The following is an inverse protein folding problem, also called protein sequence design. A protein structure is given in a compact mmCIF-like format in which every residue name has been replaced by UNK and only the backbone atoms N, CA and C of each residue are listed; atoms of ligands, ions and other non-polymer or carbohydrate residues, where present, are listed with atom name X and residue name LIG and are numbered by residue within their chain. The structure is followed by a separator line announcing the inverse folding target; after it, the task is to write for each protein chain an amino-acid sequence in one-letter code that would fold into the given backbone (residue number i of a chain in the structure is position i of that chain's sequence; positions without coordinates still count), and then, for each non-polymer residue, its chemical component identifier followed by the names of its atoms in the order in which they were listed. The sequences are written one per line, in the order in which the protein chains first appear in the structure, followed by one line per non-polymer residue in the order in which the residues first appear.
data_IF_537492969742
#
_entry.id   IF_537492969742
#
_cell.length_a   1.000
_cell.length_b   1.000
_cell.length_c   1.000
_cell.angle_alpha   90.00
_cell.angle_beta   90.00
_cell.angle_gamma   90.00
#
_symmetry.space_group_name_H-M   'P 1'
#
loop_
_entity.id
_entity.type
_entity.pdbx_description
1 polymer ?
#
# COMPACT_ATOMS: atom_id res chain seq x y z
N UNK A 1 8.35 -14.98 1.06
CA UNK A 1 7.98 -14.29 -0.56
C UNK A 1 7.19 -13.07 -0.21
N UNK A 2 6.98 -12.15 -0.72
CA UNK A 2 6.25 -10.36 -0.27
C UNK A 2 5.52 -10.47 -0.77
N UNK A 3 4.18 -9.93 -0.19
CA UNK A 3 2.62 -9.81 -0.91
C UNK A 3 2.60 -8.58 -1.22
N UNK A 4 3.64 -7.63 -0.82
CA UNK A 4 3.36 -6.23 -1.53
C UNK A 4 4.82 -6.09 -2.28
N UNK A 5 4.99 -5.02 -3.72
CA UNK A 5 6.33 -4.89 -3.84
C UNK A 5 6.04 -3.27 -4.02
N UNK A 6 7.08 -3.02 -5.08
CA UNK A 6 6.70 -1.34 -5.04
C UNK A 6 7.71 -1.39 -5.96
N UNK A 7 7.17 -0.59 -7.52
CA UNK A 7 8.34 -0.24 -8.32
C UNK A 7 9.19 0.46 -8.34
N UNK A 8 10.44 0.86 -9.39
CA UNK A 8 11.49 1.64 -9.04
C UNK A 8 10.92 2.88 -9.32
N UNK A 9 9.74 3.61 -10.02
CA UNK A 9 9.41 4.51 -9.81
C UNK A 9 8.53 4.87 -8.98
N UNK A 10 7.62 4.64 -8.67
CA UNK A 10 7.65 4.79 -7.13
C UNK A 10 8.14 4.86 -5.68
N UNK A 11 8.86 3.98 -5.55
CA UNK A 11 10.15 4.08 -4.66
C UNK A 11 11.33 4.83 -4.62
N UNK A 12 11.47 5.93 -5.77
CA UNK A 12 11.87 6.92 -6.38
C UNK A 12 11.21 8.26 -5.63
N UNK A 13 9.82 8.19 -5.38
CA UNK A 13 8.80 8.93 -5.31
C UNK A 13 9.14 9.21 -3.40
N UNK A 14 8.77 7.90 -3.05
CA UNK A 14 8.49 7.81 -1.79
C UNK A 14 9.98 8.00 -0.98
N UNK A 15 11.27 7.72 -1.69
CA UNK A 15 12.45 8.18 -1.18
C UNK A 15 12.51 10.20 -1.09
N UNK A 16 12.15 10.64 -2.20
CA UNK A 16 12.04 11.87 -2.30
C UNK A 16 11.02 12.23 -1.00
N UNK A 17 9.93 12.12 -0.81
CA UNK A 17 9.03 11.88 -0.13
C UNK A 17 9.63 11.79 1.64
N UNK A 18 10.34 10.84 1.74
CA UNK A 18 11.06 10.60 3.04
C UNK A 18 12.56 11.76 3.47
N UNK A 19 12.77 12.73 2.59
CA UNK A 19 14.16 13.03 2.34
C UNK A 19 12.85 14.39 2.74
N UNK A 20 12.08 15.07 2.72
CA UNK A 20 11.48 16.03 3.17
C UNK A 20 10.66 16.25 4.13
N UNK A 21 9.98 14.62 4.63
CA UNK A 21 8.75 14.74 5.36
C UNK A 21 9.40 14.13 6.64
N UNK A 22 10.33 12.99 6.44
CA UNK A 22 10.96 11.90 6.94
C UNK A 22 10.18 10.69 7.63
N UNK A 23 9.69 10.15 8.80
CA UNK A 23 9.14 9.00 9.12
C UNK A 23 7.21 9.14 7.77
N UNK A 24 7.90 8.22 6.96
CA UNK A 24 6.12 8.15 6.74
C UNK A 24 5.51 7.06 6.62
N UNK A 25 4.25 6.77 6.53
CA UNK A 25 3.43 5.95 6.12
C UNK A 25 2.67 5.48 5.38
N UNK A 26 2.05 4.29 4.49
CA UNK A 26 1.27 4.39 3.77
C UNK A 26 0.12 3.53 4.28
N UNK A 27 -1.02 3.86 3.95
CA UNK A 27 -2.75 3.73 4.14
C UNK A 27 -3.18 3.46 3.01
N UNK A 28 -4.29 2.40 3.09
CA UNK A 28 -5.12 2.27 2.01
C UNK A 28 -6.55 2.12 2.84
N UNK A 29 -7.30 3.13 2.75
CA UNK A 29 -8.69 2.95 3.31
C UNK A 29 -10.06 2.32 2.47
N UNK A 30 -10.80 1.76 2.53
CA UNK A 30 -11.63 0.95 2.30
C UNK A 30 -12.95 1.37 1.76
N UNK A 31 -12.58 2.77 1.19
CA UNK A 31 -13.86 3.81 1.21
C UNK A 31 -14.17 3.89 -0.44
N UNK A 32 -15.75 4.24 -0.26
CA UNK A 32 -16.65 3.65 -1.35
C UNK A 32 -16.92 4.37 -3.09
N UNK A 33 -16.10 5.96 -2.70
CA UNK A 33 -16.02 6.65 -4.26
C UNK A 33 -14.44 6.78 -5.31
N UNK A 34 -13.28 5.98 -4.63
CA UNK A 34 -12.69 6.30 -5.58
C UNK A 34 -11.62 5.40 -5.07
N UNK A 35 -12.02 4.14 -4.01
CA UNK A 35 -11.59 3.09 -3.30
C UNK A 35 -10.53 1.98 -4.10
N UNK A 36 -9.58 2.65 -3.79
CA UNK A 36 -8.00 1.57 -4.09
C UNK A 36 -6.90 2.06 -4.75
N UNK A 37 -5.93 3.38 -4.22
CA UNK A 37 -5.43 4.17 -4.54
C UNK A 37 -4.88 3.79 -3.03
N UNK A 38 -3.71 3.81 -3.16
CA UNK A 38 -2.66 3.57 -1.55
C UNK A 38 -2.30 5.04 -1.51
N UNK A 39 -2.52 5.58 -0.32
CA UNK A 39 -2.11 6.69 0.41
C UNK A 39 -0.61 7.01 1.05
N UNK A 40 0.00 7.63 0.81
CA UNK A 40 1.08 7.99 1.93
C UNK A 40 1.28 9.06 3.00
N UNK A 41 1.23 9.33 4.11
CA UNK A 41 1.07 10.09 5.26
C UNK A 41 2.42 10.25 5.80
N UNK A 42 2.44 11.52 6.74
CA UNK A 42 3.47 11.29 7.76
C UNK A 42 3.04 10.53 8.89
N UNK A 43 4.11 10.01 9.57
CA UNK A 43 3.67 8.85 10.29
C UNK A 43 3.07 8.72 11.58
N UNK A 44 2.99 10.28 12.14
CA UNK A 44 2.42 10.87 12.98
C UNK A 44 0.71 11.37 12.71
N UNK A 45 0.64 11.69 11.76
CA UNK A 45 -0.44 12.42 10.80
C UNK A 45 -1.49 10.83 10.74
N UNK A 46 -0.90 9.93 10.71
CA UNK A 46 -1.38 8.18 10.50
C UNK A 46 -1.92 7.50 11.62
N UNK A 47 -3.93 7.96 12.02
CA UNK A 47 -4.20 6.24 13.19
C UNK A 47 -4.50 5.73 12.72
N UNK A 48 -3.67 4.55 12.91
CA UNK A 48 -4.15 3.03 13.00
C UNK A 48 -4.46 2.42 13.94
N UNK A 49 -5.80 1.65 13.58
CA UNK A 49 -6.83 0.83 14.53
C UNK A 49 -6.54 -0.39 14.23
N UNK A 50 -7.41 -0.97 15.27
CA UNK A 50 -7.42 -2.39 14.75
C UNK A 50 -7.67 -3.38 14.09
N UNK A 51 -8.66 -2.67 13.13
CA UNK A 51 -8.90 -2.92 11.47
C UNK A 51 -7.45 -2.83 10.57
N UNK A 52 -6.66 -2.10 11.18
CA UNK A 52 -5.36 -2.03 10.59
C UNK A 52 -4.67 -3.08 10.13
N UNK A 53 -4.33 -3.80 8.82
CA UNK A 53 -3.64 -4.91 8.64
C UNK A 53 -2.37 -4.26 8.15
N UNK A 54 -1.11 -4.56 8.96
CA UNK A 54 -0.03 -4.50 8.23
C UNK A 54 0.33 -5.80 7.09
N UNK A 55 0.61 -5.14 6.09
CA UNK A 55 0.90 -5.75 4.48
C UNK A 55 2.67 -5.76 4.56
N UNK A 56 3.28 -5.20 4.71
CA UNK A 56 4.75 -5.37 4.85
C UNK A 56 5.23 -3.97 4.68
N UNK A 57 6.62 -3.79 4.79
CA UNK A 57 7.37 -2.91 4.69
C UNK A 57 7.95 -1.99 3.20
N UNK A 58 7.89 -1.08 2.33
CA UNK A 58 8.51 -0.81 1.33
C UNK A 58 9.12 0.52 1.48
N UNK A 59 10.57 0.54 0.53
CA UNK A 59 11.54 1.95 0.65
C UNK A 59 11.38 2.00 2.30
N UNK A 60 11.31 0.82 3.26
CA UNK A 60 11.94 1.76 4.54
C UNK A 60 10.39 2.28 5.57
N UNK A 61 9.33 1.91 4.40
CA UNK A 61 7.52 2.79 4.87
C UNK A 61 6.89 1.70 5.27
N UNK A 62 6.17 1.77 5.78
CA UNK A 62 5.41 0.69 7.02
C UNK A 62 4.16 0.59 5.79
N UNK A 63 3.27 -0.22 5.34
CA UNK A 63 1.99 -0.23 4.51
C UNK A 63 0.88 -1.23 5.10
N UNK A 64 -0.57 -0.45 5.21
CA UNK A 64 -1.38 -0.77 6.31
C UNK A 64 -2.42 -0.63 5.42
N UNK A 65 -3.57 -1.28 5.26
CA UNK A 65 -4.55 -1.76 4.98
C UNK A 65 -5.75 -1.80 5.70
N UNK A 66 -6.63 -1.45 5.31
CA UNK A 66 -8.09 -1.95 6.50
C UNK A 66 -8.43 -3.76 5.99
N UNK A 67 -8.96 -4.32 7.20
CA UNK A 67 -8.87 -5.41 7.30
C UNK A 67 -10.20 -6.17 6.43
N UNK A 68 -10.98 -5.20 6.05
CA UNK A 68 -12.07 -5.93 5.28
C UNK A 68 -11.67 -5.80 3.63
N UNK A 69 -10.78 -5.02 3.44
CA UNK A 69 -10.07 -4.96 1.78
C UNK A 69 -8.90 -6.02 2.10
N UNK A 70 -8.37 -5.92 3.03
CA UNK A 70 -7.32 -7.59 3.33
C UNK A 70 -7.91 -8.28 2.71
N UNK A 71 -8.79 -8.90 3.34
CA UNK A 71 -9.82 -10.13 3.53
C UNK A 71 -10.00 -10.77 1.74
N UNK A 72 -10.30 -9.11 1.13
CA UNK A 72 -10.74 -9.47 -0.13
C UNK A 72 -10.03 -9.50 -1.33
N UNK A 73 -8.73 -8.92 -0.90
CA UNK A 73 -7.04 -9.04 -1.22
C UNK A 73 -6.09 -10.17 -0.98
N UNK A 74 -7.13 -11.14 0.14
CA UNK A 74 -6.03 -12.09 0.59
C UNK A 74 -5.16 -13.11 -0.56
N UNK A 75 -5.95 -13.29 -1.70
CA UNK A 75 -5.79 -14.31 -2.93
C UNK A 75 -4.44 -13.63 -3.99
N UNK A 76 -4.23 -12.11 -3.57
CA UNK A 76 -3.32 -11.12 -4.33
C UNK A 76 -2.28 -10.66 -3.91
N UNK A 77 -1.15 -10.60 -5.24
CA UNK A 77 -0.12 -9.79 -4.83
C UNK A 77 0.05 -8.55 -5.21
N UNK A 78 -0.17 -7.62 -4.31
CA UNK A 78 0.20 -6.17 -4.83
C UNK A 78 1.16 -5.52 -5.18
N UNK A 79 1.46 -4.38 -5.76
CA UNK A 79 2.03 -3.88 -6.41
C UNK A 79 2.12 -2.45 -6.24
N UNK A 80 2.69 -1.68 -5.68
CA UNK A 80 2.22 -0.37 -5.63
C UNK A 80 2.90 0.14 -6.70
N UNK A 81 2.54 1.02 -7.68
CA UNK A 81 3.36 1.91 -8.33
C UNK A 81 2.58 3.33 -8.38
N UNK A 82 3.85 4.29 -9.52
CA UNK A 82 2.85 5.38 -9.54
C UNK A 82 2.28 5.52 -11.10
N UNK A 83 1.69 6.62 -11.25
CA UNK A 83 1.38 7.68 -12.50
C UNK A 83 0.73 9.08 -12.43
N UNK A 84 0.51 9.48 -13.63
CA UNK A 84 0.81 11.19 -13.58
C UNK A 84 -0.75 11.30 -13.10
N UNK A 85 -0.97 12.49 -12.51
CA UNK A 85 -2.69 12.69 -12.37
C UNK A 85 -2.39 13.00 -11.01
N UNK A 86 -4.06 14.11 -10.80
CA UNK A 86 -3.86 14.40 -9.71
C UNK A 86 -5.15 13.02 -8.57
N UNK A 87 -3.85 12.96 -7.89
CA UNK A 87 -3.92 11.68 -6.60
C UNK A 87 -4.74 12.59 -5.83
N UNK A 88 -5.21 11.99 -4.90
CA UNK A 88 -6.16 12.03 -3.51
C UNK A 88 -5.89 12.86 -2.60
N UNK A 89 -7.09 13.82 -2.89
CA UNK A 89 -6.39 15.39 -1.75
C UNK A 89 -5.89 15.32 -0.84
N UNK A 90 -5.20 14.23 0.06
CA UNK A 90 -4.92 14.01 1.14
C UNK A 90 -3.26 13.49 0.96
N UNK A 91 -2.68 12.80 0.12
CA UNK A 91 -1.72 11.99 -0.19
C UNK A 91 -0.24 13.18 -0.53
N UNK A 92 1.09 13.15 0.26
CA UNK A 92 1.87 13.94 0.24
C UNK A 92 2.59 14.08 -1.21
N UNK A 93 2.04 13.08 -2.36
CA UNK A 93 2.61 13.17 -3.64
C UNK A 93 2.33 13.93 -4.61
N UNK A 94 1.16 14.72 -4.10
CA UNK A 94 -0.13 15.88 -4.88
C UNK A 94 0.30 16.83 -5.37
N UNK A 95 1.71 17.55 -4.75
CA UNK A 95 2.36 18.53 -4.90
C UNK A 95 3.54 18.19 -6.37
N UNK A 96 3.95 17.53 -6.53
CA UNK A 96 4.74 16.59 -7.61
C UNK A 96 3.84 15.97 -8.94
N UNK A 97 2.20 16.41 -8.89
CA UNK A 97 1.78 16.31 -10.33
C UNK A 97 1.18 14.26 -10.36
N UNK A 98 1.52 13.63 -9.17
CA UNK A 98 2.13 12.17 -9.20
C UNK A 98 0.52 11.83 -8.18
N UNK A 99 0.34 10.70 -8.40
CA UNK A 99 -0.52 9.57 -7.71
C UNK A 99 -0.52 8.32 -7.62
N UNK A 100 -0.24 7.44 -6.45
CA UNK A 100 0.22 6.11 -6.62
C UNK A 100 -1.35 5.22 -6.85
N UNK A 101 -0.82 3.85 -7.45
CA UNK A 101 -1.90 2.91 -8.04
C UNK A 101 -1.51 1.72 -7.84
N UNK A 102 -2.08 0.59 -7.24
CA UNK A 102 -2.18 -0.44 -6.56
C UNK A 102 -2.41 -1.35 -7.78
N UNK A 103 -1.65 -2.32 -8.58
CA UNK A 103 -1.78 -3.56 -9.44
C UNK A 103 -1.73 -4.23 -8.56
N UNK A 104 -3.04 -4.89 -8.59
CA UNK A 104 -3.12 -6.69 -7.80
C UNK A 104 -2.73 -7.94 -9.26
N UNK A 105 -2.04 -8.38 -8.82
CA UNK A 105 -2.29 -9.99 -9.90
C UNK A 105 -2.39 -11.35 -8.88
N UNK A 106 -2.78 -12.05 -9.06
CA UNK A 106 -3.52 -13.29 -8.19
C UNK A 106 -2.23 -14.08 -7.77
N UNK A 107 -1.93 -14.44 -6.50
CA UNK A 107 -0.90 -15.38 -6.14
C UNK A 107 -0.62 -16.65 -6.67
N UNK A 108 0.38 -16.68 -6.99
CA UNK A 108 0.80 -18.41 -7.70
C UNK A 108 0.45 -19.64 -6.25
N UNK A 109 0.35 -20.41 -7.04
CA UNK A 109 -0.11 -21.56 -6.33
C UNK A 109 0.98 -21.41 -4.74
N UNK A 110 2.33 -21.54 -5.20
CA UNK A 110 3.39 -21.27 -4.27
C UNK A 110 3.38 -19.84 -2.89
N UNK A 111 2.85 -18.79 -3.75
CA UNK A 111 2.45 -17.69 -2.78
C UNK A 111 1.35 -18.21 -2.19
N UNK A 112 -0.14 -18.40 -2.34
CA UNK A 112 -1.14 -18.58 -2.07
C UNK A 112 -0.61 -19.52 -1.01
N UNK A 113 -0.27 -20.89 -1.16
CA UNK A 113 0.07 -21.93 0.16
C UNK A 113 1.30 -21.02 1.38
N UNK A 114 1.92 -20.11 1.05
CA UNK A 114 2.42 -19.49 1.76
C UNK A 114 2.02 -18.71 2.78
N UNK A 115 0.83 -17.78 1.76
CA UNK A 115 0.82 -16.57 2.77
C UNK A 115 -1.05 -16.76 3.66
N UNK A 116 -1.80 -17.82 2.62
CA UNK A 116 -3.11 -18.13 2.71
C UNK A 116 -3.38 -19.62 3.34
N UNK A 117 -2.21 -20.73 3.86
CA UNK A 117 -2.28 -21.92 4.36
C UNK A 117 -3.13 -21.77 5.10
N UNK A 118 -4.40 -22.76 4.73
CA UNK A 118 -5.48 -23.22 5.66
C UNK A 118 -5.04 -24.20 6.69
N UNK A 119 -4.75 -24.30 7.44
CA UNK A 119 -4.41 -25.36 8.61
C UNK A 119 -5.94 -26.46 7.83
N UNK A 120 -5.64 -27.30 7.00
CA UNK A 120 -6.33 -28.56 6.97
C UNK A 120 -6.13 -29.45 7.40
N UNK A 121 -6.23 -29.27 9.17
CA UNK A 121 -6.04 -30.83 9.83
C UNK A 121 -7.50 -31.37 9.75
#
# INVERSE_FOLDING_TARGET
MQRIAITEQAAAVVNQLKEKHGELIFHQSGGCCDGSAPMIFEKDDMYLDESDVFLGTLQGVNFYMNQDQFEYWKHTHLTIDITEGRGASFSLEIPLGLRFIIKSRLLTQEEENHFNKTKTE
#
